data_IF_342058742652
#
_entry.id   IF_342058742652
#
_cell.length_a   1.000
_cell.length_b   1.000
_cell.length_c   1.000
_cell.angle_alpha   90.00
_cell.angle_beta   90.00
_cell.angle_gamma   90.00
#
_symmetry.space_group_name_H-M   'P 1'
#
loop_
_entity.id
_entity.type
_entity.pdbx_description
1 polymer ?
#
# COMPACT_ATOMS: atom_id res chain seq x y z
N UNK A 1 0.60 6.71 -13.19
CA UNK A 1 0.38 5.89 -11.96
C UNK A 1 1.21 5.04 -11.65
N UNK A 2 1.58 3.68 -12.15
CA UNK A 2 1.95 2.82 -10.82
C UNK A 2 3.74 3.72 -10.89
N UNK A 3 4.35 4.39 -11.56
CA UNK A 3 5.40 4.89 -11.45
C UNK A 3 5.46 5.58 -10.35
N UNK A 4 4.76 7.03 -10.11
CA UNK A 4 3.95 7.55 -9.17
C UNK A 4 3.83 7.12 -7.99
N UNK A 5 3.01 6.00 -7.35
CA UNK A 5 3.07 5.02 -6.75
C UNK A 5 4.09 4.25 -6.42
N UNK A 6 4.91 3.82 -7.19
CA UNK A 6 6.11 3.29 -6.75
C UNK A 6 7.46 4.12 -6.20
N UNK A 7 7.40 5.29 -6.75
CA UNK A 7 8.14 6.03 -6.31
C UNK A 7 7.65 7.07 -4.91
N UNK A 8 6.20 7.12 -4.94
CA UNK A 8 5.99 7.38 -3.56
C UNK A 8 6.26 6.60 -1.91
N UNK A 9 6.31 5.14 -2.91
CA UNK A 9 6.62 4.50 -1.74
C UNK A 9 8.09 4.08 -1.55
N UNK A 10 9.15 4.77 -2.20
CA UNK A 10 10.29 5.17 -2.09
C UNK A 10 10.73 6.27 -1.73
N UNK A 11 10.49 7.80 -1.68
CA UNK A 11 10.78 9.17 -1.09
C UNK A 11 9.48 9.74 -0.75
N UNK A 12 8.38 9.19 -0.09
CA UNK A 12 7.21 10.11 0.20
C UNK A 12 7.24 11.38 0.42
N UNK A 13 8.58 12.10 1.10
CA UNK A 13 8.52 13.19 2.11
C UNK A 13 8.89 14.22 0.73
N UNK A 14 9.78 13.94 0.08
CA UNK A 14 10.55 15.11 -0.94
C UNK A 14 9.07 14.89 -2.23
N UNK A 15 8.70 14.54 -2.83
CA UNK A 15 8.29 15.16 -4.06
C UNK A 15 6.85 15.82 -3.75
N UNK A 16 6.10 15.71 -2.55
CA UNK A 16 4.60 16.02 -2.48
C UNK A 16 4.95 16.99 -1.63
N UNK A 17 6.02 18.18 -0.79
CA UNK A 17 5.81 19.33 -0.44
C UNK A 17 5.83 20.55 -1.01
N UNK A 18 6.48 20.34 -2.57
CA UNK A 18 6.38 21.38 -3.44
C UNK A 18 5.14 21.37 -4.07
N UNK A 19 4.29 20.26 -4.45
CA UNK A 19 3.26 20.05 -4.73
C UNK A 19 2.89 19.98 -6.26
N UNK A 20 4.53 19.75 -6.75
CA UNK A 20 4.31 20.05 -8.35
C UNK A 20 3.83 18.47 -8.78
N UNK A 21 4.25 17.70 -8.09
CA UNK A 21 3.66 15.92 -8.18
C UNK A 21 2.16 15.72 -8.76
N UNK A 22 1.49 16.73 -6.97
CA UNK A 22 0.22 16.44 -7.16
C UNK A 22 -0.08 17.48 -8.66
N UNK A 23 0.14 18.23 -8.95
CA UNK A 23 -0.32 18.89 -10.12
C UNK A 23 -0.25 17.97 -11.07
N UNK A 24 1.00 17.05 -11.93
CA UNK A 24 0.69 16.52 -12.82
C UNK A 24 -0.40 15.44 -12.42
N UNK A 25 -0.36 14.96 -11.10
CA UNK A 25 -1.47 13.66 -10.98
C UNK A 25 -2.83 14.10 -11.05
N UNK A 26 -2.92 15.26 -11.14
CA UNK A 26 -4.24 15.90 -11.05
C UNK A 26 -4.72 15.88 -12.68
N UNK A 27 -3.89 16.10 -13.09
CA UNK A 27 -4.33 16.37 -14.87
C UNK A 27 -4.02 15.02 -15.20
N UNK A 28 -3.19 14.01 -14.63
CA UNK A 28 -3.33 12.91 -16.00
C UNK A 28 -4.60 12.01 -15.21
N UNK A 29 -5.28 12.21 -14.23
CA UNK A 29 -6.24 11.42 -13.58
C UNK A 29 -8.07 12.05 -13.93
N UNK A 30 -7.87 13.60 -14.17
CA UNK A 30 -8.74 14.17 -14.69
C UNK A 30 -9.65 14.00 -16.03
N UNK A 31 -11.11 13.89 -16.25
CA UNK A 31 -11.39 13.12 -17.06
C UNK A 31 -11.20 14.12 -18.16
N UNK A 32 -10.79 13.14 -19.49
CA UNK A 32 -10.75 14.08 -20.92
C UNK A 32 -11.53 14.06 -21.29
N UNK A 33 -13.20 13.51 -21.26
CA UNK A 33 -14.47 13.53 -21.85
C UNK A 33 -14.09 12.75 -22.97
N UNK A 34 -13.34 11.44 -23.03
CA UNK A 34 -13.16 11.13 -23.83
C UNK A 34 -14.22 9.98 -24.56
N UNK A 35 -14.69 9.15 -22.71
CA UNK A 35 -15.91 8.19 -22.81
C UNK A 35 -17.34 9.05 -22.45
N UNK A 36 -18.61 8.17 -23.16
CA UNK A 36 -19.43 8.52 -23.63
C UNK A 36 -20.01 8.31 -21.95
N UNK A 37 -20.83 9.84 -21.47
CA UNK A 37 -21.14 10.18 -19.64
C UNK A 37 -20.10 10.63 -19.23
N UNK A 38 -18.71 10.82 -19.82
CA UNK A 38 -17.95 11.51 -18.98
C UNK A 38 -17.69 12.72 -19.04
N UNK A 39 -17.77 13.31 -18.11
CA UNK A 39 -18.18 15.00 -17.96
C UNK A 39 -16.36 15.67 -17.69
N UNK A 40 -15.65 16.43 -19.18
CA UNK A 40 -14.90 16.62 -19.21
C UNK A 40 -14.17 17.48 -17.96
N UNK A 41 -13.46 17.52 -17.68
CA UNK A 41 -12.85 18.22 -16.08
C UNK A 41 -11.25 18.46 -16.78
N UNK A 42 -11.31 20.34 -16.81
CA UNK A 42 -9.96 20.75 -17.32
C UNK A 42 -9.24 21.16 -15.97
N UNK A 43 -7.91 20.74 -15.89
CA UNK A 43 -7.01 21.18 -14.24
C UNK A 43 -6.39 22.42 -15.24
N UNK A 44 -6.04 23.34 -14.92
CA UNK A 44 -5.73 24.45 -14.28
C UNK A 44 -4.22 24.25 -14.32
N UNK A 45 -2.85 24.37 -15.06
CA UNK A 45 -1.82 24.23 -14.77
C UNK A 45 -1.04 25.59 -14.58
N UNK A 46 -1.79 27.09 -14.22
CA UNK A 46 -1.26 27.72 -13.94
C UNK A 46 -0.27 28.26 -12.93
N UNK A 47 -0.73 27.55 -11.86
CA UNK A 47 -0.86 27.90 -10.86
C UNK A 47 1.16 26.69 -10.16
N UNK A 48 1.09 25.80 -11.24
CA UNK A 48 2.34 24.96 -11.21
C UNK A 48 3.08 25.82 -11.07
N UNK A 49 3.97 27.09 -11.60
CA UNK A 49 5.10 27.85 -11.93
C UNK A 49 4.77 28.71 -10.65
N UNK A 50 3.77 28.63 -9.59
CA UNK A 50 4.05 29.58 -8.50
C UNK A 50 5.01 29.17 -7.71
N UNK A 51 5.55 30.36 -7.32
CA UNK A 51 7.09 30.38 -6.71
C UNK A 51 6.84 29.92 -4.83
N UNK A 52 5.65 30.80 -4.21
CA UNK A 52 5.28 30.50 -2.84
C UNK A 52 4.76 29.12 -2.96
N UNK A 53 4.88 27.89 -2.27
CA UNK A 53 4.67 26.49 -2.16
C UNK A 53 3.17 27.10 -1.02
N UNK A 54 2.56 27.31 -0.32
CA UNK A 54 1.78 27.70 0.24
C UNK A 54 0.79 28.24 -0.47
N UNK A 55 0.94 28.58 -1.42
CA UNK A 55 -0.02 29.83 -2.47
C UNK A 55 0.19 28.22 -3.53
N UNK A 56 0.98 27.99 -3.85
CA UNK A 56 1.42 26.68 -4.94
C UNK A 56 0.35 25.27 -4.66
N UNK A 57 0.13 25.28 -3.40
CA UNK A 57 -0.95 23.82 -2.54
C UNK A 57 -2.15 24.67 -2.42
N UNK A 58 -2.12 25.59 -2.21
CA UNK A 58 -3.57 26.11 -2.41
C UNK A 58 -4.30 26.12 -3.51
N UNK A 59 -3.50 26.51 -5.07
CA UNK A 59 -3.81 26.63 -5.96
C UNK A 59 -3.55 24.53 -6.54
N UNK A 60 -3.28 23.95 -6.25
CA UNK A 60 -3.59 22.78 -6.50
C UNK A 60 -4.45 22.08 -5.79
N UNK A 61 -5.14 22.62 -4.83
CA UNK A 61 -5.82 21.81 -4.05
C UNK A 61 -7.34 22.50 -4.64
N UNK A 62 -7.90 23.50 -4.67
CA UNK A 62 -8.28 24.20 -5.60
C UNK A 62 -8.68 23.58 -6.73
N UNK A 63 -7.57 23.25 -7.75
CA UNK A 63 -7.96 21.68 -9.11
C UNK A 63 -8.75 20.37 -8.75
N UNK A 64 -7.86 19.79 -6.73
CA UNK A 64 -8.60 18.88 -6.79
C UNK A 64 -9.85 18.86 -6.05
N UNK A 65 -10.52 20.08 -5.94
CA UNK A 65 -11.81 20.55 -5.12
C UNK A 65 -12.92 20.42 -6.77
N UNK A 66 -12.57 20.54 -8.21
CA UNK A 66 -12.98 20.66 -9.45
C UNK A 66 -13.38 19.25 -9.48
N UNK A 67 -12.42 18.30 -8.81
CA UNK A 67 -12.91 16.48 -8.92
C UNK A 67 -13.59 16.27 -7.96
N UNK A 68 -13.85 17.09 -6.84
CA UNK A 68 -14.29 17.21 -5.68
C UNK A 68 -13.65 16.10 -4.61
N UNK A 69 -11.78 16.51 -4.59
CA UNK A 69 -10.93 15.22 -4.54
C UNK A 69 -10.54 15.87 -2.90
N UNK A 70 -11.22 17.68 -2.81
CA UNK A 70 -10.31 18.04 -1.80
C UNK A 70 -10.85 17.90 -0.18
N UNK A 71 -9.67 16.84 0.18
CA UNK A 71 -9.80 16.38 1.63
C UNK A 71 -8.84 15.89 2.28
N UNK A 72 -8.97 15.76 3.39
CA UNK A 72 -7.77 15.38 4.81
C UNK A 72 -6.84 16.15 4.38
N UNK A 73 -6.52 17.22 3.63
CA UNK A 73 -5.10 17.59 3.49
C UNK A 73 -5.71 19.29 3.58
N UNK A 74 -4.97 19.98 4.11
CA UNK A 74 -4.78 21.64 3.69
C UNK A 74 -3.21 22.30 3.26
N UNK A 75 -3.13 23.28 2.47
CA UNK A 75 -2.05 24.15 2.29
C UNK A 75 -1.17 23.99 2.85
N UNK A 76 -1.11 24.10 4.35
CA UNK A 76 0.02 23.68 5.11
C UNK A 76 0.35 22.46 5.46
N UNK A 77 -0.42 21.61 5.40
CA UNK A 77 -0.09 20.11 5.49
C UNK A 77 0.47 19.33 4.12
N UNK A 78 -0.22 20.04 3.14
CA UNK A 78 1.06 19.60 2.06
C UNK A 78 2.52 19.89 2.07
N UNK A 79 2.12 21.38 2.37
CA UNK A 79 3.86 21.90 2.01
C UNK A 79 4.92 21.34 3.70
N UNK A 80 3.61 21.01 5.04
CA UNK A 80 4.89 20.44 5.78
C UNK A 80 4.77 18.59 5.77
N UNK A 81 4.63 18.18 4.57
CA UNK A 81 4.96 17.25 3.97
C UNK A 81 4.37 15.71 4.98
N UNK A 82 3.28 16.21 5.55
CA UNK A 82 2.56 14.96 6.83
C UNK A 82 2.48 13.71 5.66
N UNK A 83 3.22 13.13 5.83
CA UNK A 83 3.01 11.57 5.20
C UNK A 83 1.78 10.76 5.60
N UNK A 84 0.83 10.88 6.56
CA UNK A 84 -0.26 10.42 6.87
C UNK A 84 -1.24 11.09 6.05
N UNK A 85 -1.19 12.79 6.28
CA UNK A 85 -2.46 13.41 5.65
C UNK A 85 -2.11 13.40 3.68
N UNK A 86 -1.15 13.15 3.52
CA UNK A 86 -0.85 13.23 1.64
C UNK A 86 -0.99 11.54 1.68
N UNK A 87 -0.65 10.73 2.27
CA UNK A 87 -1.46 9.43 1.75
C UNK A 87 -2.82 9.43 1.37
N UNK A 88 -3.82 9.83 2.42
CA UNK A 88 -5.01 9.81 2.53
C UNK A 88 -5.78 10.66 1.61
N UNK A 89 -5.11 11.75 1.06
CA UNK A 89 -5.23 12.52 -0.10
C UNK A 89 -5.22 11.85 -1.29
N UNK A 90 -3.58 11.04 -1.60
CA UNK A 90 -3.59 10.30 -2.59
C UNK A 90 -4.59 9.09 -2.76
N UNK A 91 -5.28 8.38 -1.43
CA UNK A 91 -5.73 7.34 -1.21
C UNK A 91 -7.25 8.05 -1.89
N UNK A 92 -7.52 8.90 -1.38
CA UNK A 92 -8.88 9.76 -2.28
C UNK A 92 -9.04 9.67 -3.32
N UNK A 93 -7.64 10.60 -4.44
CA UNK A 93 -7.57 10.70 -6.00
C UNK A 93 -7.67 9.20 -6.49
N UNK A 94 -6.82 8.28 -5.79
CA UNK A 94 -7.19 6.85 -6.40
C UNK A 94 -8.22 5.90 -6.28
N UNK A 95 -9.32 6.09 -5.33
CA UNK A 95 -10.95 6.10 -5.35
C UNK A 95 -11.73 6.47 -6.06
N UNK A 96 -11.61 7.37 -6.25
CA UNK A 96 -12.68 8.45 -7.17
C UNK A 96 -12.44 8.50 -8.84
N UNK A 97 -11.09 8.37 -8.88
CA UNK A 97 -9.93 8.37 -10.23
C UNK A 97 -9.17 7.84 -10.70
N UNK A 98 -9.02 6.32 -10.68
CA UNK A 98 -8.22 5.07 -10.76
C UNK A 98 -7.16 5.61 -12.03
N UNK A 99 -7.90 6.17 -13.15
CA UNK A 99 -7.26 6.72 -14.30
C UNK A 99 -6.60 5.10 -15.06
N UNK A 100 -7.50 3.78 -14.17
CA UNK A 100 -6.89 2.38 -15.31
C UNK A 100 -7.78 2.35 -16.18
N UNK A 101 -7.37 1.99 -17.53
CA UNK A 101 -8.11 1.41 -18.48
C UNK A 101 -7.92 -0.35 -18.53
N UNK A 102 -9.33 -0.40 -18.24
CA UNK A 102 -9.63 -2.00 -18.71
C UNK A 102 -8.88 -2.21 -19.74
N UNK A 103 -8.08 -3.14 -20.23
CA UNK A 103 -7.66 -3.92 -21.22
C UNK A 103 -8.61 -4.69 -21.64
N UNK A 104 -9.26 -4.58 -22.97
CA UNK A 104 -10.35 -4.96 -23.20
C UNK A 104 -10.72 -6.35 -23.27
N UNK A 105 -9.64 -7.24 -22.91
CA UNK A 105 -9.80 -9.01 -22.97
C UNK A 105 -9.26 -9.24 -21.37
N UNK A 106 -9.30 -8.75 -20.16
CA UNK A 106 -9.56 -8.89 -19.22
C UNK A 106 -10.94 -8.89 -18.33
N UNK A 107 -11.47 -9.44 -17.66
CA UNK A 107 -12.51 -9.58 -16.90
C UNK A 107 -11.47 -9.79 -15.64
N UNK A 108 -11.15 -8.34 -15.31
CA UNK A 108 -10.27 -8.67 -13.90
C UNK A 108 -11.64 -8.97 -13.22
N UNK A 109 -10.98 -10.05 -12.36
CA UNK A 109 -12.38 -10.28 -11.06
C UNK A 109 -11.97 -9.13 -9.88
N UNK A 110 -12.67 -8.78 -9.46
CA UNK A 110 -12.16 -7.40 -8.57
C UNK A 110 -12.39 -8.11 -7.25
N UNK A 111 -12.66 -9.90 -6.94
CA UNK A 111 -11.98 -10.82 -6.11
C UNK A 111 -10.68 -11.11 -5.99
N UNK A 112 -10.18 -11.22 -6.90
CA UNK A 112 -8.46 -11.07 -7.12
C UNK A 112 -7.81 -9.88 -6.45
N UNK A 113 -8.36 -8.75 -6.92
CA UNK A 113 -7.81 -7.48 -6.67
C UNK A 113 -7.80 -7.16 -4.86
N UNK A 114 -8.74 -8.24 -4.35
CA UNK A 114 -8.37 -7.92 -2.76
C UNK A 114 -7.36 -9.06 -2.49
N UNK A 115 -6.68 -9.11 -3.01
CA UNK A 115 -4.92 -10.15 -3.40
C UNK A 115 -5.44 -11.16 -2.18
N UNK A 116 -6.05 -11.05 -0.64
CA UNK A 116 -6.04 -12.55 -0.07
C UNK A 116 -7.48 -12.87 -0.13
N UNK A 117 -7.82 -14.15 0.08
CA UNK A 117 -8.99 -14.72 0.51
C UNK A 117 -9.73 -14.06 1.60
N UNK A 118 -10.51 -14.69 2.32
CA UNK A 118 -11.76 -14.15 3.34
C UNK A 118 -11.08 -14.96 4.81
N UNK A 119 -10.42 -16.10 4.46
CA UNK A 119 -9.85 -17.45 5.08
C UNK A 119 -8.54 -16.78 5.56
N UNK A 120 -8.07 -16.16 4.30
CA UNK A 120 -6.16 -15.63 4.62
C UNK A 120 -6.47 -14.43 5.57
N UNK A 121 -7.39 -13.62 5.46
CA UNK A 121 -7.24 -12.38 6.28
C UNK A 121 -7.47 -12.69 7.13
N UNK A 122 -8.68 -13.82 8.00
CA UNK A 122 -9.35 -14.17 9.14
C UNK A 122 -7.70 -14.85 10.08
N UNK A 123 -6.94 -15.56 9.47
CA UNK A 123 -5.79 -16.29 9.89
C UNK A 123 -5.02 -15.63 10.23
N UNK A 124 -4.64 -14.49 9.31
CA UNK A 124 -3.34 -13.63 9.36
C UNK A 124 -3.80 -12.57 10.61
N UNK A 125 -5.24 -12.05 10.71
CA UNK A 125 -5.46 -10.89 11.72
C UNK A 125 -5.72 -11.90 12.83
N UNK A 126 -6.04 -13.03 13.11
CA UNK A 126 -6.74 -14.03 14.15
C UNK A 126 -4.51 -14.28 15.17
N UNK A 127 -3.77 -14.65 13.99
CA UNK A 127 -1.68 -14.90 14.62
C UNK A 127 -1.57 -13.37 14.78
N UNK A 128 -2.13 -12.53 14.46
CA UNK A 128 -1.11 -11.17 14.77
C UNK A 128 -2.13 -10.44 16.10
N UNK A 129 -3.13 -10.89 16.27
CA UNK A 129 -3.57 -10.40 17.30
C UNK A 129 -3.07 -11.17 18.37
N UNK A 130 -2.73 -12.42 18.39
CA UNK A 130 -2.00 -13.35 19.54
C UNK A 130 -0.31 -12.60 19.67
N UNK A 131 0.14 -11.58 19.14
CA UNK A 131 1.45 -10.74 19.29
C UNK A 131 2.41 -11.71 18.82
N UNK A 132 2.35 -13.15 17.46
CA UNK A 132 3.77 -13.06 17.04
C UNK A 132 4.50 -12.29 16.29
N UNK A 133 5.69 -12.75 16.23
CA UNK A 133 6.84 -11.62 15.65
C UNK A 133 7.84 -12.68 14.48
N UNK A 134 7.90 -11.90 13.13
CA UNK A 134 7.41 -10.90 12.17
C UNK A 134 6.18 -10.77 12.42
N UNK A 135 5.11 -9.67 12.35
CA UNK A 135 3.95 -9.60 11.85
C UNK A 135 3.51 -10.51 10.57
N UNK A 136 2.17 -10.98 10.17
CA UNK A 136 1.84 -11.62 9.33
C UNK A 136 1.35 -11.02 8.30
N UNK A 137 1.94 -10.57 6.97
CA UNK A 137 1.43 -9.47 6.03
C UNK A 137 1.01 -10.93 4.98
N UNK A 138 1.59 -11.75 4.43
CA UNK A 138 1.12 -12.80 3.74
C UNK A 138 1.06 -14.24 4.13
N UNK A 139 -0.08 -14.72 4.25
CA UNK A 139 0.33 -16.09 4.62
C UNK A 139 0.71 -17.05 3.72
N UNK A 140 0.96 -17.23 2.83
CA UNK A 140 1.77 -18.58 2.55
C UNK A 140 3.07 -18.40 2.26
N UNK A 141 3.49 -16.83 2.62
CA UNK A 141 4.89 -16.64 2.08
C UNK A 141 5.71 -16.50 4.23
N UNK A 142 4.89 -15.64 4.91
CA UNK A 142 4.97 -15.48 5.71
C UNK A 142 5.40 -16.67 6.92
N UNK A 143 4.77 -18.04 6.52
CA UNK A 143 4.46 -19.30 7.34
C UNK A 143 5.84 -20.02 6.62
N UNK A 144 6.39 -20.11 5.68
CA UNK A 144 7.34 -20.61 4.47
C UNK A 144 8.16 -21.39 5.34
N UNK A 145 8.98 -20.93 6.85
CA UNK A 145 9.78 -21.19 7.54
C UNK A 145 9.72 -21.66 8.88
N UNK A 146 8.47 -21.92 9.15
CA UNK A 146 6.96 -22.30 10.23
C UNK A 146 7.14 -21.72 11.87
N UNK A 147 8.40 -20.51 11.43
CA UNK A 147 8.35 -20.01 13.04
C UNK A 147 7.44 -19.40 13.38
N UNK A 148 6.19 -18.72 13.01
CA UNK A 148 5.29 -17.91 13.42
C UNK A 148 4.43 -19.28 14.15
N UNK A 149 4.24 -20.35 12.91
CA UNK A 149 3.31 -21.18 13.77
C UNK A 149 3.95 -21.96 15.06
N UNK A 150 5.33 -22.23 15.46
CA UNK A 150 5.93 -22.48 16.45
C UNK A 150 5.63 -21.44 17.25
N UNK A 151 5.97 -19.93 17.23
CA UNK A 151 5.40 -19.10 18.38
C UNK A 151 3.81 -19.42 18.82
N UNK A 152 2.84 -19.35 17.88
CA UNK A 152 1.33 -19.93 18.25
C UNK A 152 1.35 -20.76 18.96
N UNK A 153 2.25 -22.29 18.93
CA UNK A 153 2.39 -23.15 19.92
C UNK A 153 2.49 -22.66 21.31
N UNK A 154 3.76 -21.87 21.56
CA UNK A 154 3.46 -21.39 23.37
C UNK A 154 2.21 -20.95 23.22
N UNK A 155 1.62 -19.93 22.46
CA UNK A 155 0.54 -19.08 22.41
C UNK A 155 -0.44 -19.89 23.18
N UNK A 156 -0.91 -21.34 22.47
CA UNK A 156 -2.49 -22.23 23.14
C UNK A 156 -1.71 -22.86 24.25
N UNK A 157 0.09 -22.65 25.03
CA UNK A 157 0.19 -23.56 26.34
C UNK A 157 0.67 -25.07 25.14
N UNK A 158 1.25 -24.99 23.86
CA UNK A 158 2.08 -26.29 23.41
C UNK A 158 3.79 -25.98 24.06
N UNK A 159 4.45 -27.01 24.65
CA UNK A 159 5.42 -26.78 24.69
C UNK A 159 6.46 -26.64 23.37
N UNK A 160 7.56 -25.80 23.61
CA UNK A 160 8.14 -25.85 22.03
C UNK A 160 10.25 -25.81 22.54
N UNK A 161 10.58 -26.64 22.27
CA UNK A 161 12.44 -26.51 22.25
C UNK A 161 12.99 -25.86 21.14
N UNK A 162 12.79 -24.85 21.27
CA UNK A 162 13.83 -23.52 20.78
C UNK A 162 14.99 -24.00 20.14
N UNK A 163 15.81 -25.01 21.20
CA UNK A 163 17.25 -25.32 20.50
C UNK A 163 17.08 -26.61 18.98
N UNK A 164 16.17 -26.63 19.25
CA UNK A 164 15.65 -27.65 17.69
C UNK A 164 15.22 -26.56 16.60
N UNK A 165 15.35 -25.38 16.99
CA UNK A 165 14.30 -24.44 15.65
C UNK A 165 15.51 -23.37 14.90
N UNK A 166 16.04 -23.82 13.59
CA UNK A 166 16.48 -23.24 12.88
C UNK A 166 15.94 -20.94 12.93
N UNK A 167 16.89 -20.19 12.97
CA UNK A 167 16.28 -19.08 13.07
C UNK A 167 17.15 -18.40 11.63
N UNK A 168 16.34 -17.21 10.83
CA UNK A 168 17.06 -16.39 10.49
C UNK A 168 17.99 -15.93 10.82
N UNK A 169 19.19 -15.49 10.34
CA UNK A 169 19.36 -15.09 8.54
C UNK A 169 19.69 -16.49 8.08
N UNK A 170 19.40 -17.12 7.39
CA UNK A 170 19.52 -18.54 6.55
C UNK A 170 20.45 -18.62 5.25
N UNK A 171 21.65 -19.18 6.08
CA UNK A 171 22.26 -19.74 4.80
C UNK A 171 22.13 -20.03 3.59
N UNK A 172 22.31 -19.29 1.90
CA UNK A 172 22.17 -19.51 0.64
C UNK A 172 22.00 -20.69 0.16
N UNK A 173 23.47 -21.63 0.37
CA UNK A 173 22.77 -22.68 0.64
C UNK A 173 22.34 -23.57 1.64
N UNK A 174 21.58 -24.53 1.17
CA UNK A 174 20.28 -25.24 2.41
C UNK A 174 19.20 -24.53 2.87
N UNK A 175 19.34 -22.87 2.92
CA UNK A 175 17.97 -22.23 3.62
C UNK A 175 17.00 -23.26 3.74
N UNK A 176 16.48 -23.85 2.74
CA UNK A 176 15.22 -24.83 2.20
C UNK A 176 14.68 -25.73 3.23
N UNK A 177 16.31 -26.63 3.23
CA UNK A 177 16.39 -27.42 4.52
C UNK A 177 16.06 -27.07 5.65
N UNK A 178 16.78 -26.29 5.95
CA UNK A 178 16.53 -25.44 7.73
C UNK A 178 15.22 -24.73 8.10
N UNK A 179 14.52 -24.48 6.58
CA UNK A 179 12.99 -24.06 6.93
C UNK A 179 12.33 -25.57 7.02
N UNK A 180 12.57 -26.46 5.99
CA UNK A 180 11.83 -28.00 6.01
C UNK A 180 11.96 -28.85 7.30
N UNK A 181 13.42 -28.48 8.18
CA UNK A 181 13.32 -28.91 9.71
C UNK A 181 12.20 -28.55 10.38
N UNK A 182 12.25 -27.22 10.66
CA UNK A 182 11.42 -26.12 11.18
C UNK A 182 9.96 -26.56 11.07
N UNK A 183 9.39 -27.01 9.62
CA UNK A 183 8.08 -27.40 9.20
C UNK A 183 8.20 -28.56 9.68
N UNK A 184 8.77 -29.83 9.61
CA UNK A 184 8.69 -30.95 10.26
C UNK A 184 8.44 -30.64 11.74
N UNK A 185 9.27 -30.07 12.32
CA UNK A 185 9.40 -29.98 13.80
C UNK A 185 7.79 -29.28 14.23
N UNK A 186 7.27 -28.75 13.44
CA UNK A 186 5.73 -28.55 14.19
C UNK A 186 4.92 -29.03 13.15
N UNK A 187 5.05 -29.91 13.06
CA UNK A 187 3.94 -31.30 12.43
C UNK A 187 3.92 -32.23 13.82
N UNK A 188 5.23 -32.56 13.87
CA UNK A 188 5.40 -33.17 15.12
C UNK A 188 5.02 -33.23 16.50
N UNK A 189 5.04 -31.56 16.84
CA UNK A 189 4.40 -31.31 17.76
C UNK A 189 2.66 -31.11 17.94
#
# INVERSE_FOLDING_TARGET
FRLCFVELSTQPEFMLTDSKAYFHLLNQIAPKGQKEGEPQIDINMSGFNETDDLKRAESMLQQADKLGCRQFVTPADVVSGNPKLNLAFVANLFNKYPALTKPENQDIDWTLLEGETREERTFRNWMNSLGVNPHVNHLYADLQDALVILQLYERIKVPVDWSKVNKPPYPKLGANMKKLENCNYAVEL
#
